data_IF_423177938364
#
_entry.id   IF_423177938364
#
_cell.length_a   1.000
_cell.length_b   1.000
_cell.length_c   1.000
_cell.angle_alpha   90.00
_cell.angle_beta   90.00
_cell.angle_gamma   90.00
#
_symmetry.space_group_name_H-M   'P 1'
#
loop_
_entity.id
_entity.type
_entity.pdbx_description
1 polymer ?
#
# COMPACT_ATOMS: atom_id res chain seq x y z
N UNK A 1 0.67 11.39 25.76
CA UNK A 1 1.73 12.45 26.17
C UNK A 1 1.04 13.37 25.80
N UNK A 2 1.03 14.50 25.99
CA UNK A 2 1.12 15.71 25.96
C UNK A 2 2.14 16.48 24.82
N UNK A 3 1.83 17.20 24.15
CA UNK A 3 3.10 17.52 22.90
C UNK A 3 4.13 18.41 24.19
N UNK A 4 3.74 18.97 24.96
CA UNK A 4 4.85 19.48 25.68
C UNK A 4 6.00 18.56 26.52
N UNK A 5 5.47 17.23 27.47
CA UNK A 5 6.01 16.69 27.78
C UNK A 5 6.73 15.82 26.64
N UNK A 6 6.36 15.37 25.65
CA UNK A 6 7.36 14.97 24.22
C UNK A 6 8.75 16.12 23.96
N UNK A 7 8.29 16.91 24.13
CA UNK A 7 9.44 18.63 23.60
C UNK A 7 10.38 17.94 24.86
N UNK A 8 10.11 18.29 26.38
CA UNK A 8 10.99 18.25 27.26
C UNK A 8 11.31 16.83 27.29
N UNK A 9 11.27 15.40 27.02
CA UNK A 9 11.57 14.26 26.86
C UNK A 9 12.39 14.11 25.40
N UNK A 10 12.29 14.92 24.41
CA UNK A 10 13.14 15.47 23.61
C UNK A 10 14.53 16.28 23.52
N UNK A 11 14.29 17.33 24.62
CA UNK A 11 15.19 18.47 25.24
C UNK A 11 16.23 17.92 26.09
N UNK A 12 15.82 16.86 26.64
CA UNK A 12 16.47 15.66 27.69
C UNK A 12 17.43 15.35 27.43
N UNK A 13 17.17 14.74 26.08
CA UNK A 13 17.74 13.49 25.25
C UNK A 13 19.12 13.71 24.78
N UNK A 14 20.55 13.02 25.13
CA UNK A 14 21.77 12.99 23.91
C UNK A 14 21.30 12.26 22.36
N UNK A 15 20.92 13.57 21.21
CA UNK A 15 21.04 12.90 20.15
C UNK A 15 22.09 13.10 19.48
N UNK A 16 23.72 13.43 19.85
CA UNK A 16 24.77 13.82 19.66
C UNK A 16 25.11 12.38 19.35
N UNK A 17 25.84 12.02 18.04
CA UNK A 17 26.18 10.81 17.30
C UNK A 17 25.55 10.20 16.34
N UNK A 18 24.20 9.89 16.44
CA UNK A 18 23.38 9.38 16.00
C UNK A 18 23.74 8.85 14.80
N UNK A 19 24.04 8.25 13.63
CA UNK A 19 24.26 8.25 12.65
C UNK A 19 23.22 8.31 11.39
N UNK A 20 23.17 9.05 10.28
CA UNK A 20 22.14 9.46 9.39
C UNK A 20 21.46 7.49 9.14
N UNK A 21 20.44 8.29 8.57
CA UNK A 21 19.25 7.21 8.37
C UNK A 21 20.19 6.33 6.71
N UNK A 22 20.73 7.33 6.08
CA UNK A 22 21.06 6.86 4.93
C UNK A 22 22.36 5.78 5.58
N UNK A 23 23.39 6.49 6.55
CA UNK A 23 24.72 5.68 6.62
C UNK A 23 24.32 4.45 7.53
N UNK A 24 22.98 4.44 8.09
CA UNK A 24 22.77 3.15 9.06
C UNK A 24 21.94 2.12 7.71
N UNK A 25 21.47 2.51 6.79
CA UNK A 25 20.82 1.51 5.85
C UNK A 25 22.01 1.16 4.79
N UNK A 26 22.91 1.75 4.72
CA UNK A 26 24.55 1.94 3.60
C UNK A 26 25.02 -0.01 4.47
N UNK A 27 24.70 -0.42 5.36
CA UNK A 27 24.82 -1.94 6.15
C UNK A 27 24.48 -3.38 5.60
N UNK A 28 23.40 -2.68 4.52
CA UNK A 28 22.34 -3.77 4.44
C UNK A 28 22.16 -3.61 2.80
N UNK A 29 22.19 -5.04 2.37
CA UNK A 29 22.00 -5.25 1.01
C UNK A 29 20.63 -5.51 1.01
N UNK A 30 19.99 -5.06 0.64
CA UNK A 30 18.49 -4.26 0.58
C UNK A 30 18.44 -3.75 -1.24
N UNK A 31 17.79 -4.88 -1.81
CA UNK A 31 16.99 -5.18 -3.00
C UNK A 31 16.20 -3.74 -3.48
N UNK A 32 16.17 -3.67 -4.55
CA UNK A 32 15.37 -2.15 -5.11
C UNK A 32 14.84 -2.88 -6.32
N UNK A 33 12.73 -2.70 -6.00
CA UNK A 33 11.88 -3.08 -7.36
C UNK A 33 11.22 -1.93 -7.18
N UNK A 34 10.85 -1.85 -9.02
CA UNK A 34 9.81 -0.33 -9.54
C UNK A 34 8.46 -0.55 -8.88
N UNK A 35 7.44 0.38 -9.25
CA UNK A 35 6.31 -0.40 -9.08
C UNK A 35 5.64 -1.20 -10.00
N UNK A 36 6.47 -1.08 -11.42
CA UNK A 36 6.22 -1.84 -12.33
C UNK A 36 6.67 -3.69 -12.18
N UNK A 37 7.77 -3.62 -11.87
CA UNK A 37 8.01 -4.95 -11.21
C UNK A 37 7.21 -5.76 -10.79
N UNK A 38 6.71 -4.87 -9.17
CA UNK A 38 5.66 -5.39 -8.40
C UNK A 38 4.45 -6.27 -8.61
N UNK A 39 4.10 -5.15 -9.67
CA UNK A 39 2.62 -5.51 -10.49
C UNK A 39 2.77 -6.94 -10.99
N UNK A 40 4.16 -6.77 -12.14
CA UNK A 40 4.16 -7.95 -12.74
C UNK A 40 4.48 -9.25 -11.74
N UNK A 41 5.00 -9.09 -10.95
CA UNK A 41 5.33 -10.29 -9.78
C UNK A 41 4.03 -10.55 -9.04
N UNK A 42 3.29 -9.47 -8.94
CA UNK A 42 1.99 -10.02 -8.25
C UNK A 42 0.95 -10.38 -9.20
N UNK A 43 1.13 -10.22 -10.51
CA UNK A 43 0.21 -10.61 -11.54
C UNK A 43 0.59 -12.54 -11.23
N UNK A 44 1.75 -12.39 -11.78
CA UNK A 44 2.22 -13.98 -12.31
C UNK A 44 2.42 -15.08 -10.58
N UNK A 45 2.78 -14.29 -9.85
CA UNK A 45 2.89 -15.26 -8.32
C UNK A 45 2.72 -14.50 -7.29
N UNK A 46 1.05 -14.49 -7.29
CA UNK A 46 0.74 -13.89 -6.16
C UNK A 46 1.03 -14.15 -4.51
N UNK A 47 0.78 -15.19 -4.74
CA UNK A 47 0.95 -16.11 -2.83
C UNK A 47 2.58 -16.70 -2.59
N UNK A 48 3.72 -16.06 -3.91
CA UNK A 48 4.67 -16.05 -3.44
C UNK A 48 5.60 -14.99 -2.99
N UNK A 49 4.84 -13.76 -2.68
CA UNK A 49 4.94 -12.39 -2.58
C UNK A 49 3.95 -12.11 -1.27
N UNK A 50 5.10 -11.28 -0.01
CA UNK A 50 4.29 -10.49 1.22
C UNK A 50 4.67 -9.35 0.90
N UNK A 51 3.80 -8.73 0.14
CA UNK A 51 3.72 -7.39 0.31
C UNK A 51 3.43 -5.79 1.52
N UNK A 52 4.66 -5.53 2.16
CA UNK A 52 4.29 -4.98 3.47
C UNK A 52 4.10 -3.51 3.19
N UNK A 53 3.09 -2.49 3.77
CA UNK A 53 3.02 -1.38 3.86
C UNK A 53 3.46 -0.75 4.99
N UNK A 54 4.26 0.12 5.18
CA UNK A 54 5.03 0.54 6.41
C UNK A 54 4.39 1.83 6.96
N UNK A 55 3.18 2.27 6.15
CA UNK A 55 2.83 3.72 6.24
C UNK A 55 1.73 3.86 7.98
N UNK A 56 1.02 4.49 8.15
CA UNK A 56 0.29 4.37 9.13
C UNK A 56 -1.00 3.97 8.76
N UNK A 57 -1.60 3.37 9.61
CA UNK A 57 -2.97 2.47 9.88
C UNK A 57 -4.17 3.53 9.28
N UNK A 58 -4.00 4.61 9.46
CA UNK A 58 -4.60 5.60 8.47
C UNK A 58 -4.32 6.11 7.35
N UNK A 59 -3.27 5.83 6.85
CA UNK A 59 -2.36 5.93 5.27
C UNK A 59 -3.29 4.65 4.48
N UNK A 60 -2.46 3.14 5.18
CA UNK A 60 -3.72 2.39 4.29
C UNK A 60 -4.78 2.00 4.20
N UNK A 61 -5.45 2.67 5.19
CA UNK A 61 -6.64 2.32 5.33
C UNK A 61 -7.95 3.10 4.17
N UNK A 62 -7.26 4.82 3.73
CA UNK A 62 -7.98 5.74 3.40
C UNK A 62 -7.11 4.97 1.49
N UNK A 63 -5.79 4.22 1.38
CA UNK A 63 -5.53 3.57 0.21
C UNK A 63 -3.95 3.16 0.25
N UNK A 64 -4.34 1.75 -0.47
CA UNK A 64 -2.76 1.08 -0.59
C UNK A 64 -2.78 0.43 -1.73
N UNK A 65 -1.22 -0.31 -1.65
CA UNK A 65 -1.28 -1.22 -3.55
C UNK A 65 -2.09 -2.69 -3.20
N UNK A 66 -2.23 -3.53 -3.85
CA UNK A 66 -3.21 -4.21 -3.82
C UNK A 66 -2.80 -5.21 -3.07
N UNK A 67 -3.29 -6.40 -2.59
CA UNK A 67 -2.59 -7.78 -1.91
C UNK A 67 -1.78 -7.05 -0.76
N UNK A 68 -1.30 -5.90 -0.48
CA UNK A 68 -0.56 -5.68 0.88
C UNK A 68 -1.10 -5.83 1.91
N UNK A 69 -0.47 -6.33 3.32
CA UNK A 69 -0.43 -6.10 4.76
C UNK A 69 0.22 -4.87 5.46
N UNK A 70 -0.47 -4.42 6.20
CA UNK A 70 0.02 -3.31 6.88
C UNK A 70 0.84 -3.26 8.10
N UNK A 71 1.82 -3.28 7.81
CA UNK A 71 3.11 -3.13 9.48
C UNK A 71 3.84 -1.71 10.04
N UNK A 72 2.82 -1.26 10.59
CA UNK A 72 3.36 0.24 10.53
C UNK A 72 4.25 0.33 11.49
N UNK A 73 5.67 0.96 10.71
CA UNK A 73 6.30 1.48 11.47
C UNK A 73 5.98 2.72 12.55
N UNK A 74 5.58 3.40 12.17
CA UNK A 74 4.89 4.44 13.02
C UNK A 74 3.85 4.29 12.92
N UNK A 75 3.07 4.18 13.95
CA UNK A 75 1.84 4.25 13.74
C UNK A 75 0.89 5.89 14.01
N UNK A 76 -0.85 6.08 13.62
CA UNK A 76 -0.98 7.39 13.76
C UNK A 76 -0.20 8.71 14.58
N UNK A 77 -0.14 7.97 16.13
CA UNK A 77 0.54 9.13 16.68
C UNK A 77 1.52 9.58 17.03
N UNK A 78 2.59 8.45 16.63
CA UNK A 78 4.29 8.10 16.48
C UNK A 78 4.19 9.13 15.21
N UNK A 79 3.88 9.11 14.67
CA UNK A 79 3.61 9.86 13.04
C UNK A 79 3.67 11.29 13.31
N UNK A 80 2.77 11.51 14.02
CA UNK A 80 2.34 12.74 14.02
C UNK A 80 3.81 13.50 14.89
N UNK A 81 3.94 12.41 16.24
CA UNK A 81 4.71 12.66 17.22
C UNK A 81 6.35 13.27 16.46
N UNK A 82 6.31 12.17 15.45
CA UNK A 82 7.66 12.47 14.35
C UNK A 82 7.88 13.95 14.04
N UNK A 83 6.52 13.54 13.62
CA UNK A 83 6.53 15.11 11.89
C UNK A 83 6.48 16.27 13.16
N UNK A 84 5.97 16.29 13.87
CA UNK A 84 5.80 17.91 15.07
C UNK A 84 7.64 18.06 15.73
N UNK A 85 8.46 16.62 16.07
CA UNK A 85 9.91 16.74 16.09
C UNK A 85 10.65 17.25 15.38
N UNK A 86 10.19 16.62 13.86
CA UNK A 86 10.99 16.84 12.96
C UNK A 86 10.88 18.72 12.31
N UNK A 87 9.79 18.69 12.66
CA UNK A 87 9.65 20.65 12.01
C UNK A 87 9.93 21.69 12.68
N UNK A 88 9.70 21.13 14.30
CA UNK A 88 9.45 22.34 15.63
C UNK A 88 11.31 21.93 16.26
N UNK A 89 12.10 20.89 16.35
CA UNK A 89 13.04 20.50 16.83
C UNK A 89 14.69 20.35 16.29
N UNK A 90 14.13 19.28 15.90
CA UNK A 90 15.31 18.74 14.84
C UNK A 90 15.12 17.79 14.22
N UNK A 91 16.02 17.64 12.78
CA UNK A 91 15.71 16.18 11.42
C UNK A 91 16.43 15.31 12.76
N UNK A 92 17.59 15.18 13.15
CA UNK A 92 18.40 13.90 14.31
C UNK A 92 17.38 13.25 15.41
N UNK A 93 17.06 14.57 15.64
CA UNK A 93 15.76 14.16 16.84
C UNK A 93 14.29 13.26 16.54
N UNK A 94 14.09 13.84 15.55
CA UNK A 94 12.41 13.00 14.87
C UNK A 94 13.14 11.85 14.23
N UNK A 95 14.34 11.60 14.08
CA UNK A 95 15.18 10.01 13.10
C UNK A 95 14.88 9.58 14.43
N UNK A 96 16.19 10.11 15.16
CA UNK A 96 16.08 9.14 17.02
C UNK A 96 14.76 8.54 17.62
N UNK A 97 13.78 9.89 17.76
CA UNK A 97 12.54 9.02 18.08
C UNK A 97 11.57 8.18 17.03
N UNK A 98 11.64 8.20 15.87
CA UNK A 98 11.42 7.04 14.58
C UNK A 98 12.03 6.19 15.14
N UNK A 99 13.29 5.70 15.44
CA UNK A 99 13.65 4.45 15.55
C UNK A 99 13.54 3.76 16.81
N UNK A 100 13.30 4.94 18.27
CA UNK A 100 12.63 4.43 19.25
C UNK A 100 11.29 3.55 18.93
N UNK A 101 10.67 4.54 18.35
CA UNK A 101 9.13 4.00 17.93
C UNK A 101 8.72 2.29 17.28
N UNK A 102 10.17 2.71 16.19
CA UNK A 102 9.88 1.25 15.43
C UNK A 102 10.79 0.00 16.01
N UNK A 103 11.85 0.35 16.92
CA UNK A 103 12.64 -0.94 17.04
C UNK A 103 11.36 -1.50 18.69
N UNK A 104 10.89 -0.79 19.44
CA UNK A 104 9.66 -0.98 20.00
C UNK A 104 8.94 -2.41 19.69
N UNK A 105 9.13 -2.19 18.46
CA UNK A 105 7.95 -3.51 17.44
C UNK A 105 8.39 -4.31 16.96
N UNK A 106 9.78 -4.64 17.47
CA UNK A 106 10.64 -5.83 17.13
C UNK A 106 10.17 -7.60 17.24
N UNK A 107 9.51 -7.96 18.35
CA UNK A 107 8.39 -8.85 18.93
C UNK A 107 7.33 -8.59 17.78
N UNK A 108 6.55 -7.60 17.58
CA UNK A 108 5.12 -7.98 17.05
C UNK A 108 5.80 -7.53 15.79
N UNK A 109 6.85 -7.37 14.97
CA UNK A 109 7.66 -7.90 13.65
C UNK A 109 7.18 -9.32 13.49
N UNK A 110 8.43 -9.96 14.49
CA UNK A 110 8.16 -11.08 14.04
C UNK A 110 7.31 -12.02 14.04
N UNK A 111 6.37 -11.82 15.47
CA UNK A 111 5.33 -12.82 15.19
C UNK A 111 4.23 -12.43 13.93
N UNK A 112 4.16 -11.28 13.15
CA UNK A 112 3.72 -10.44 12.23
C UNK A 112 4.32 -11.51 10.95
N UNK A 113 5.69 -11.56 10.66
CA UNK A 113 6.61 -12.25 9.77
C UNK A 113 5.95 -13.95 9.79
N UNK A 114 5.75 -14.58 11.01
CA UNK A 114 5.21 -15.87 11.57
C UNK A 114 4.07 -16.23 10.88
N UNK A 115 3.16 -15.54 11.39
CA UNK A 115 1.78 -14.86 10.85
C UNK A 115 1.17 -15.49 9.38
N UNK A 116 2.22 -14.55 8.83
CA UNK A 116 2.38 -14.55 7.30
C UNK A 116 3.31 -15.76 6.55
N UNK A 117 3.45 -16.22 7.32
CA UNK A 117 4.01 -17.77 6.60
C UNK A 117 5.09 -17.67 5.62
N UNK A 118 6.21 -16.61 6.09
CA UNK A 118 7.21 -15.68 5.02
C UNK A 118 8.18 -16.83 4.77
N UNK A 119 8.87 -17.66 5.24
CA UNK A 119 10.11 -18.84 4.85
C UNK A 119 10.50 -18.91 3.64
N UNK A 120 8.93 -18.48 2.30
CA UNK A 120 8.77 -19.28 1.31
C UNK A 120 8.21 -17.99 -0.15
N UNK A 121 8.24 -16.47 0.95
CA UNK A 121 7.77 -15.64 0.53
C UNK A 121 8.80 -14.68 0.15
N UNK A 122 8.75 -14.00 -1.14
CA UNK A 122 9.89 -12.79 -1.25
C UNK A 122 9.04 -11.50 -0.42
N UNK A 123 9.72 -10.85 0.46
CA UNK A 123 9.34 -9.68 1.33
C UNK A 123 9.70 -8.60 0.27
N UNK A 124 8.13 -7.91 -0.01
CA UNK A 124 8.36 -6.37 -0.71
C UNK A 124 7.84 -5.91 0.67
N UNK A 125 8.47 -4.21 0.68
CA UNK A 125 8.16 -3.01 1.80
C UNK A 125 8.58 -2.04 0.90
N UNK A 126 6.97 -1.18 0.82
CA UNK A 126 7.09 0.02 0.78
C UNK A 126 6.23 1.15 2.34
N UNK A 127 6.52 2.57 1.70
CA UNK A 127 6.22 3.08 2.12
C UNK A 127 5.42 4.23 1.82
N UNK A 128 5.15 5.68 1.85
CA UNK A 128 5.31 6.95 0.99
C UNK A 128 6.15 7.09 -0.08
N UNK A 129 7.21 7.13 0.01
CA UNK A 129 7.96 7.48 -0.97
C UNK A 129 9.33 6.52 -1.23
N UNK A 130 9.24 4.99 -0.74
CA UNK A 130 9.95 4.45 -0.32
C UNK A 130 11.60 4.83 0.33
N UNK A 131 11.50 5.32 1.30
CA UNK A 131 12.53 6.12 2.03
C UNK A 131 12.55 5.95 3.15
N UNK A 132 12.29 6.44 4.26
CA UNK A 132 12.80 6.07 5.67
C UNK A 132 12.14 4.94 6.59
N UNK A 133 10.64 5.00 6.41
CA UNK A 133 9.91 4.04 7.06
C UNK A 133 9.78 2.29 6.06
N UNK A 134 10.14 2.33 4.91
CA UNK A 134 10.64 1.15 4.14
C UNK A 134 11.80 0.55 4.81
N UNK A 135 13.03 1.57 4.20
CA UNK A 135 14.22 1.48 4.54
C UNK A 135 14.67 0.81 6.14
N UNK A 136 14.07 1.72 7.12
CA UNK A 136 14.41 1.07 8.42
C UNK A 136 13.60 -0.31 8.26
N UNK A 137 12.15 -0.65 8.08
CA UNK A 137 11.45 -1.84 8.17
C UNK A 137 12.38 -2.88 7.89
N UNK A 138 12.93 -2.45 6.42
CA UNK A 138 14.00 -3.90 5.38
C UNK A 138 15.15 -3.89 6.38
N UNK A 139 15.42 -2.72 7.31
CA UNK A 139 16.56 -3.56 8.02
C UNK A 139 16.22 -4.23 9.03
N UNK A 140 14.60 -3.95 9.97
CA UNK A 140 14.93 -4.97 10.84
C UNK A 140 14.13 -6.00 10.47
N UNK A 141 14.00 -6.51 9.39
CA UNK A 141 13.47 -7.86 8.64
C UNK A 141 14.39 -8.40 8.26
N UNK A 142 15.87 -7.50 7.60
CA UNK A 142 16.67 -8.40 7.19
C UNK A 142 17.53 -8.70 9.24
N UNK A 143 17.87 -7.83 10.42
CA UNK A 143 17.90 -8.09 11.38
C UNK A 143 17.40 -9.99 12.11
N UNK A 144 16.12 -9.75 11.74
CA UNK A 144 15.40 -11.29 11.73
C UNK A 144 15.80 -12.67 10.71
N UNK A 145 17.08 -12.16 9.67
CA UNK A 145 17.60 -13.30 8.94
C UNK A 145 17.10 -13.06 7.64
N UNK A 146 15.94 -12.85 7.44
CA UNK A 146 14.95 -12.24 6.24
C UNK A 146 15.64 -11.40 5.14
N UNK A 147 15.69 -11.43 3.62
CA UNK A 147 15.89 -10.91 2.49
C UNK A 147 14.90 -9.62 1.74
N UNK A 148 14.48 -8.75 2.45
CA UNK A 148 13.45 -7.80 2.20
C UNK A 148 13.58 -7.35 1.13
N UNK A 149 12.96 -7.11 0.04
CA UNK A 149 13.28 -5.81 -1.35
C UNK A 149 12.29 -4.42 -0.79
N UNK A 150 12.77 -3.16 -1.14
CA UNK A 150 12.12 -2.35 -0.44
C UNK A 150 11.70 -1.51 -2.30
N UNK A 151 10.82 -1.38 -1.97
CA UNK A 151 9.87 -0.64 -3.79
C UNK A 151 10.13 0.98 -3.64
N UNK A 152 11.28 1.48 -4.69
CA UNK A 152 11.71 2.24 -5.28
C UNK A 152 10.38 3.72 -5.43
N UNK A 153 10.54 5.26 -5.30
CA UNK A 153 9.23 5.93 -5.05
C UNK A 153 7.95 5.58 -4.25
N UNK A 154 8.24 4.42 -3.51
CA UNK A 154 7.00 4.04 -2.96
C UNK A 154 5.34 4.15 -3.20
N UNK A 155 4.59 4.30 -2.67
CA UNK A 155 3.25 4.60 -3.02
C UNK A 155 3.05 5.65 -3.70
N UNK A 156 3.75 6.25 -4.13
CA UNK A 156 3.80 7.58 -4.92
C UNK A 156 4.28 7.42 -6.19
N UNK A 157 5.04 6.37 -6.16
CA UNK A 157 5.41 5.69 -7.78
C UNK A 157 4.26 4.41 -8.30
N UNK A 158 3.52 4.12 -7.34
CA UNK A 158 2.41 3.47 -7.72
C UNK A 158 0.97 4.67 -8.33
N UNK A 159 0.82 5.31 -7.77
CA UNK A 159 -0.22 6.35 -7.85
C UNK A 159 0.41 6.93 -9.37
N UNK A 160 1.68 7.10 -9.73
CA UNK A 160 2.26 8.06 -10.86
C UNK A 160 1.55 7.04 -12.01
N UNK A 161 1.80 5.85 -11.52
CA UNK A 161 1.48 4.85 -13.04
C UNK A 161 -0.02 4.51 -13.13
N UNK A 162 -0.81 4.20 -11.91
CA UNK A 162 -2.53 4.62 -12.40
C UNK A 162 -2.94 6.01 -12.78
N UNK A 163 -2.08 7.30 -12.40
CA UNK A 163 -2.82 8.27 -12.79
C UNK A 163 -1.98 8.47 -14.34
N UNK A 164 -0.97 8.01 -14.84
CA UNK A 164 -0.69 8.02 -16.20
C UNK A 164 -1.13 7.18 -17.34
N UNK A 165 -1.59 6.10 -16.72
CA UNK A 165 -2.74 5.11 -17.42
C UNK A 165 -3.90 5.65 -17.75
N UNK A 166 -4.58 6.22 -16.72
CA UNK A 166 -5.82 6.62 -17.09
C UNK A 166 -5.66 8.49 -17.42
N UNK A 167 -4.76 8.99 -17.67
CA UNK A 167 -4.36 9.73 -18.17
C UNK A 167 -4.07 9.83 -20.26
N UNK A 168 -3.67 8.42 -20.45
CA UNK A 168 -2.89 8.11 -21.33
C UNK A 168 -4.26 8.31 -22.63
N UNK A 169 -4.00 8.62 -23.82
CA UNK A 169 -4.65 8.89 -24.86
C UNK A 169 -4.30 8.65 -26.33
N UNK A 170 -5.12 8.17 -27.36
CA UNK A 170 -6.25 7.15 -26.76
C UNK A 170 -6.01 6.08 -25.70
N UNK A 171 -7.36 5.65 -24.75
CA UNK A 171 -6.90 4.73 -23.94
C UNK A 171 -7.12 3.31 -24.59
N UNK A 172 -6.09 2.98 -23.87
CA UNK A 172 -5.28 1.22 -24.69
C UNK A 172 -6.30 0.34 -24.70
N UNK A 173 -7.29 0.28 -24.29
CA UNK A 173 -8.64 -0.36 -25.10
C UNK A 173 -9.83 0.05 -25.33
N UNK A 174 -10.40 -0.81 -26.57
CA UNK A 174 -11.25 -0.84 -27.28
C UNK A 174 -12.31 -1.48 -25.88
N UNK A 175 -13.41 -0.05 -25.86
CA UNK A 175 -14.35 -0.74 -24.68
C UNK A 175 -16.11 -0.48 -25.38
N UNK A 176 -16.58 -1.47 -25.33
CA UNK A 176 -17.79 -1.72 -24.99
C UNK A 176 -19.05 -1.44 -23.95
N UNK A 177 -19.70 -0.28 -24.22
CA UNK A 177 -20.75 -0.24 -23.16
C UNK A 177 -21.83 -0.86 -23.12
N UNK A 178 -21.97 -1.87 -21.94
CA UNK A 178 -23.55 -2.05 -21.71
C UNK A 178 -24.50 -0.96 -21.34
N UNK A 179 -25.26 -0.28 -22.06
CA UNK A 179 -26.56 0.65 -21.57
C UNK A 179 -27.48 0.40 -21.81
N UNK A 180 -28.82 0.77 -20.67
CA UNK A 180 -29.90 0.13 -20.28
C UNK A 180 -30.92 0.66 -19.28
N UNK A 181 -31.84 0.60 -19.39
CA UNK A 181 -32.78 1.11 -17.56
C UNK A 181 -32.57 0.31 -16.56
N UNK A 182 -32.50 0.56 -15.55
CA UNK A 182 -32.23 0.27 -14.02
C UNK A 182 -33.31 -0.58 -14.53
N UNK A 183 -32.70 -1.78 -13.70
CA UNK A 183 -33.75 -3.44 -13.44
C UNK A 183 -33.74 -4.27 -14.84
N UNK A 184 -33.02 -3.74 -15.83
CA UNK A 184 -32.85 -5.02 -17.12
C UNK A 184 -31.99 -5.90 -17.61
N UNK A 185 -31.32 -5.92 -16.21
CA UNK A 185 -30.84 -7.14 -15.97
C UNK A 185 -29.12 -6.72 -16.88
N UNK A 186 -28.44 -5.89 -16.57
CA UNK A 186 -26.81 -5.33 -17.01
C UNK A 186 -26.42 -6.24 -15.86
N UNK A 187 -26.50 -6.26 -14.85
CA UNK A 187 -25.26 -6.66 -13.93
C UNK A 187 -25.21 -8.00 -13.83
N UNK A 188 -26.47 -8.73 -14.21
CA UNK A 188 -26.87 -10.01 -14.43
C UNK A 188 -26.21 -10.74 -15.37
N UNK A 189 -26.02 -9.94 -16.62
CA UNK A 189 -25.79 -10.35 -17.68
C UNK A 189 -23.70 -10.05 -17.40
N UNK A 190 -23.42 -9.03 -17.33
CA UNK A 190 -22.20 -8.75 -16.90
C UNK A 190 -21.33 -9.77 -15.89
N UNK A 191 -22.17 -10.36 -15.13
CA UNK A 191 -21.66 -11.66 -14.38
C UNK A 191 -21.27 -12.84 -15.42
N UNK A 192 -22.66 -13.12 -16.22
CA UNK A 192 -22.24 -14.52 -16.90
C UNK A 192 -21.39 -13.95 -17.67
N UNK A 193 -21.00 -13.22 -18.57
CA UNK A 193 -19.96 -12.91 -19.04
C UNK A 193 -18.67 -13.19 -18.67
N UNK A 194 -18.23 -12.58 -17.18
CA UNK A 194 -17.07 -12.01 -16.81
C UNK A 194 -16.08 -13.46 -17.08
N UNK A 195 -17.08 -14.55 -16.60
CA UNK A 195 -16.07 -15.78 -16.68
C UNK A 195 -15.48 -16.05 -17.98
N UNK A 196 -16.12 -15.46 -19.21
CA UNK A 196 -15.49 -15.09 -20.65
C UNK A 196 -15.08 -14.19 -21.38
N UNK A 197 -15.48 -13.08 -20.62
CA UNK A 197 -14.68 -12.20 -20.93
C UNK A 197 -14.34 -10.92 -20.31
N UNK A 198 -13.08 -10.24 -20.48
CA UNK A 198 -12.84 -9.14 -19.48
C UNK A 198 -14.22 -8.15 -19.32
N UNK A 199 -14.44 -7.86 -18.37
CA UNK A 199 -14.96 -7.17 -17.70
C UNK A 199 -14.36 -5.84 -16.83
N UNK A 200 -14.79 -5.03 -16.80
CA UNK A 200 -15.01 -3.78 -15.96
C UNK A 200 -16.78 -3.62 -15.23
N UNK A 201 -16.36 -3.73 -13.94
CA UNK A 201 -17.34 -3.41 -13.04
C UNK A 201 -16.99 -2.17 -12.22
N UNK A 202 -17.75 -1.05 -12.89
CA UNK A 202 -17.64 0.52 -12.01
C UNK A 202 -17.85 0.32 -10.46
N UNK A 203 -19.48 0.04 -10.72
CA UNK A 203 -20.07 -0.31 -9.69
C UNK A 203 -19.26 -0.86 -8.48
N UNK A 204 -18.61 -2.03 -8.89
CA UNK A 204 -18.10 -2.76 -7.76
C UNK A 204 -16.60 -2.23 -7.47
N UNK A 205 -15.96 -1.49 -8.73
CA UNK A 205 -14.71 -0.63 -8.31
C UNK A 205 -15.23 0.79 -7.43
N UNK A 206 -16.10 0.94 -7.33
CA UNK A 206 -16.72 2.37 -6.54
C UNK A 206 -17.21 1.46 -5.20
N UNK A 207 -17.73 0.21 -4.95
CA UNK A 207 -18.07 -0.46 -3.89
C UNK A 207 -19.17 0.36 -3.59
N UNK A 208 -20.28 0.92 -4.85
CA UNK A 208 -21.41 1.10 -4.26
C UNK A 208 -22.18 1.25 -5.65
N UNK A 209 -23.28 0.45 -5.86
CA UNK A 209 -24.32 0.41 -6.58
C UNK A 209 -25.19 2.04 -7.23
N UNK A 210 -25.27 2.59 -8.26
CA UNK A 210 -25.68 4.01 -8.44
C UNK A 210 -26.90 4.14 -8.37
N UNK A 211 -27.42 3.81 -7.05
CA UNK A 211 -28.72 4.36 -6.26
C UNK A 211 -28.76 5.11 -5.18
N UNK A 212 -29.49 5.58 -4.48
CA UNK A 212 -29.71 6.42 -3.13
C UNK A 212 -29.00 5.16 -2.18
N UNK A 213 -29.76 4.12 -2.43
CA UNK A 213 -29.22 2.93 -1.46
C UNK A 213 -28.24 1.75 -2.01
N UNK A 214 -27.44 2.16 -2.69
CA UNK A 214 -26.12 1.42 -3.68
C UNK A 214 -25.11 0.94 -2.34
N UNK A 215 -25.12 1.88 -1.40
CA UNK A 215 -23.58 1.30 -0.28
C UNK A 215 -24.74 0.04 0.13
N UNK A 216 -25.98 -0.10 1.02
CA UNK A 216 -26.20 -0.87 1.61
C UNK A 216 -25.84 -2.68 1.31
N UNK A 217 -26.13 -3.56 0.29
CA UNK A 217 -25.19 -4.12 0.03
C UNK A 217 -23.97 -4.76 0.79
N UNK A 218 -22.95 -3.65 -0.04
CA UNK A 218 -21.59 -3.38 0.51
C UNK A 218 -21.85 -3.84 1.91
N UNK A 219 -22.37 -2.66 2.60
CA UNK A 219 -22.52 -2.54 4.12
C UNK A 219 -23.01 -3.96 4.77
N UNK A 220 -24.06 -4.71 4.26
CA UNK A 220 -24.27 -5.95 4.83
C UNK A 220 -23.31 -6.65 4.96
N UNK A 221 -22.41 -6.79 3.80
CA UNK A 221 -21.54 -7.83 3.87
C UNK A 221 -19.92 -7.21 4.12
N UNK A 222 -20.59 -6.66 5.01
CA UNK A 222 -18.89 -5.58 6.05
C UNK A 222 -17.68 -5.38 5.07
N UNK A 223 -18.63 -4.69 3.93
CA UNK A 223 -17.27 -4.09 2.75
C UNK A 223 -17.28 -2.51 2.90
N UNK A 224 -16.11 -2.15 3.16
CA UNK A 224 -16.02 -0.84 3.55
C UNK A 224 -16.05 -0.23 1.94
N UNK A 225 -16.70 0.89 2.25
CA UNK A 225 -17.14 1.75 1.37
C UNK A 225 -15.74 2.64 0.42
N UNK A 226 -15.54 2.72 -0.98
CA UNK A 226 -14.65 3.79 -1.39
C UNK A 226 -14.31 4.88 -1.07
N UNK A 227 -13.38 5.25 -0.27
CA UNK A 227 -13.06 6.16 0.70
C UNK A 227 -13.07 8.20 -0.35
N UNK A 228 -12.59 7.55 -1.44
CA UNK A 228 -12.37 8.55 -2.49
C UNK A 228 -11.68 8.38 -3.80
N UNK A 229 -11.93 9.74 -4.74
CA UNK A 229 -11.36 9.03 -5.97
C UNK A 229 -10.12 8.40 -6.19
N UNK A 230 -9.01 8.44 -5.46
CA UNK A 230 -7.59 7.66 -5.41
C UNK A 230 -7.70 6.52 -5.20
N UNK A 231 -8.88 5.98 -4.22
CA UNK A 231 -9.29 4.55 -3.91
C UNK A 231 -9.93 3.66 -4.79
N UNK A 232 -10.77 4.76 -5.36
CA UNK A 232 -11.56 4.25 -7.03
C UNK A 232 -10.71 3.66 -7.77
N UNK A 233 -10.18 4.79 -8.59
CA UNK A 233 -8.85 4.84 -9.23
C UNK A 233 -7.99 3.31 -8.87
N UNK A 234 -7.59 3.00 -7.96
CA UNK A 234 -6.54 1.82 -7.71
C UNK A 234 -7.72 0.82 -7.34
N UNK A 235 -8.69 0.90 -7.04
CA UNK A 235 -9.30 -0.70 -7.52
C UNK A 235 -9.70 -1.03 -8.95
N UNK A 236 -10.26 -0.06 -9.61
CA UNK A 236 -10.41 0.00 -11.45
C UNK A 236 -9.11 -0.37 -12.07
N UNK A 237 -7.65 0.05 -11.24
CA UNK A 237 -6.57 -0.21 -12.15
C UNK A 237 -6.28 -1.45 -11.62
N UNK A 238 -6.35 -1.84 -10.78
CA UNK A 238 -6.07 -3.20 -10.08
C UNK A 238 -6.94 -4.15 -11.05
N UNK A 239 -8.28 -3.86 -11.03
CA UNK A 239 -9.58 -4.94 -12.02
C UNK A 239 -8.76 -5.15 -13.49
N UNK A 240 -8.76 -3.95 -14.21
CA UNK A 240 -7.89 -3.91 -15.36
C UNK A 240 -6.58 -5.02 -15.06
N UNK A 241 -5.75 -5.06 -14.44
CA UNK A 241 -4.53 -4.99 -14.48
C UNK A 241 -3.78 -6.36 -13.94
N UNK A 242 -4.66 -7.26 -12.81
CA UNK A 242 -4.19 -8.19 -11.77
C UNK A 242 -5.02 -8.98 -11.91
N UNK A 243 -6.55 -8.78 -12.36
CA UNK A 243 -7.48 -10.29 -12.74
C UNK A 243 -7.49 -10.68 -14.00
N UNK A 244 -6.81 -12.28 -13.89
CA UNK A 244 -6.87 -12.76 -15.54
C UNK A 244 -7.23 -13.01 -16.34
N UNK A 245 -8.66 -12.69 -16.53
CA UNK A 245 -9.87 -12.91 -17.46
C UNK A 245 -9.22 -11.62 -17.87
N UNK A 246 -8.85 -10.59 -17.69
CA UNK A 246 -9.06 -9.69 -18.66
C UNK A 246 -7.22 -9.59 -19.58
N UNK A 247 -6.62 -10.50 -19.58
CA UNK A 247 -5.40 -10.31 -19.88
C UNK A 247 -5.13 -11.63 -21.26
N UNK A 248 -6.25 -12.88 -20.96
CA UNK A 248 -6.10 -13.82 -21.45
C UNK A 248 -7.02 -13.69 -22.75
N UNK A 249 -7.59 -12.28 -22.60
CA UNK A 249 -8.49 -12.16 -24.00
C UNK A 249 -7.76 -10.98 -25.00
N UNK A 250 -6.59 -10.70 -24.73
CA UNK A 250 -5.84 -9.56 -25.17
C UNK A 250 -4.78 -9.60 -26.36
N UNK A 251 -4.55 -11.41 -26.35
CA UNK A 251 -3.70 -11.31 -26.99
C UNK A 251 -3.70 -12.93 -28.00
N UNK A 252 -4.29 -12.69 -29.03
CA UNK A 252 -4.91 -12.98 -30.39
C UNK A 252 -5.02 -12.05 -31.20
#
# INVERSE_FOLDING_TARGET
SNSAELFDYIRNTDVKGIPSLKSILSSYEINKLTADDILFNLKENKKSILLIDARSEKEFGETSLPCSENFPVLNNKERHNTGLIYKKYSQTSALWLAMRYADAKSETLKLFLEKNNTSDKNIIVYCWRGGGRSGYLAKMISDLGYKPAVMTGGYKSYRKLVNDFFSEKPFPYELLELSGLTGSGKTELLKCVSGTLPVIDLENAARHFSSLLGQIPYDINNVEPVKNQTAFENNLYQDIHLNSTFFNNTIN
#
